data_IF_081181019431
#
_entry.id   IF_081181019431
#
_cell.length_a   1.000
_cell.length_b   1.000
_cell.length_c   1.000
_cell.angle_alpha   90.00
_cell.angle_beta   90.00
_cell.angle_gamma   90.00
#
_symmetry.space_group_name_H-M   'P 1'
#
loop_
_entity.id
_entity.type
_entity.pdbx_description
1 polymer ?
#
# COMPACT_ATOMS: atom_id res chain seq x y z
N UNK A 1 -4.34 -51.11 33.76
CA UNK A 1 -5.52 -50.16 32.66
C UNK A 1 -5.71 -50.93 31.50
N UNK A 2 -6.63 -51.16 31.17
CA UNK A 2 -6.56 -51.93 29.72
C UNK A 2 -6.34 -51.47 28.79
N UNK A 3 -5.72 -52.02 27.63
CA UNK A 3 -4.80 -51.56 26.63
C UNK A 3 -5.35 -50.53 25.56
N UNK A 4 -6.59 -50.96 26.05
CA UNK A 4 -7.55 -49.81 25.08
C UNK A 4 -7.35 -48.65 25.24
N UNK A 5 -7.46 -48.36 26.94
CA UNK A 5 -7.49 -47.43 27.69
C UNK A 5 -6.34 -46.30 28.00
N UNK A 6 -5.26 -47.29 27.34
CA UNK A 6 -3.61 -46.51 26.83
C UNK A 6 -4.13 -46.08 25.46
N UNK A 7 -4.39 -46.71 24.45
CA UNK A 7 -4.32 -45.90 23.37
C UNK A 7 -5.20 -45.00 23.37
N UNK A 8 -6.46 -45.19 23.63
CA UNK A 8 -7.50 -43.64 23.73
C UNK A 8 -6.65 -42.92 24.70
N UNK A 9 -5.82 -42.70 25.53
CA UNK A 9 -5.12 -41.71 26.80
C UNK A 9 -3.92 -40.81 25.64
N UNK A 10 -3.02 -41.91 25.02
CA UNK A 10 -2.02 -41.61 24.12
C UNK A 10 -2.96 -40.83 22.64
N UNK A 11 -4.11 -40.92 22.39
CA UNK A 11 -4.53 -40.32 21.06
C UNK A 11 -5.26 -38.68 21.93
N UNK A 12 -5.65 -38.40 22.64
CA UNK A 12 -6.05 -37.42 23.54
C UNK A 12 -4.87 -36.82 23.87
N UNK A 13 -3.86 -37.27 24.41
CA UNK A 13 -2.53 -36.36 24.54
C UNK A 13 -2.04 -36.06 23.53
N UNK A 14 -1.92 -37.01 22.22
CA UNK A 14 -0.96 -36.36 20.97
C UNK A 14 -2.41 -34.79 20.58
N UNK A 15 -3.78 -35.47 20.14
CA UNK A 15 -4.33 -34.33 20.10
C UNK A 15 -4.41 -32.95 20.70
N UNK A 16 -4.45 -32.97 21.98
CA UNK A 16 -4.04 -31.95 23.21
C UNK A 16 -2.46 -31.12 22.67
N UNK A 17 -1.52 -31.62 22.35
CA UNK A 17 -0.28 -31.21 21.65
C UNK A 17 -0.35 -30.70 20.94
N UNK A 18 -0.78 -31.39 19.46
CA UNK A 18 -1.47 -30.70 18.32
C UNK A 18 -2.14 -29.38 18.69
N UNK A 19 -3.14 -29.23 19.16
CA UNK A 19 -3.23 -28.22 19.63
C UNK A 19 -3.16 -26.90 20.37
N UNK A 20 -2.16 -27.46 21.06
CA UNK A 20 -1.68 -26.92 22.38
C UNK A 20 0.02 -25.78 21.23
N UNK A 21 0.42 -26.78 20.45
CA UNK A 21 1.11 -26.03 19.30
C UNK A 21 0.41 -25.15 18.43
N UNK A 22 -0.70 -25.60 18.05
CA UNK A 22 -1.67 -24.87 16.62
C UNK A 22 -2.05 -23.36 17.90
N UNK A 23 -2.21 -23.41 18.77
CA UNK A 23 -2.44 -22.17 19.74
C UNK A 23 -1.24 -21.61 19.82
N UNK A 24 -0.36 -22.14 20.54
CA UNK A 24 1.21 -21.28 20.29
C UNK A 24 0.98 -20.45 19.28
N UNK A 25 1.64 -20.90 17.88
CA UNK A 25 2.13 -20.38 16.77
C UNK A 25 0.84 -19.19 16.62
N UNK A 26 -0.68 -19.68 16.72
CA UNK A 26 -2.18 -18.60 16.38
C UNK A 26 -1.10 -17.38 17.48
N UNK A 27 -1.24 -17.78 18.74
CA UNK A 27 -0.49 -16.66 19.49
C UNK A 27 0.50 -15.29 19.04
N UNK A 28 1.45 -16.34 18.93
CA UNK A 28 2.56 -15.99 18.30
C UNK A 28 2.58 -14.81 16.73
N UNK A 29 1.50 -15.83 16.21
CA UNK A 29 1.13 -14.68 14.69
C UNK A 29 0.67 -14.04 15.07
N UNK A 30 -0.52 -13.81 16.09
CA UNK A 30 -1.50 -12.47 16.30
C UNK A 30 -0.21 -11.61 16.89
N UNK A 31 0.89 -11.63 17.87
CA UNK A 31 1.52 -10.60 18.84
C UNK A 31 2.58 -9.55 17.48
N UNK A 32 3.00 -10.59 16.51
CA UNK A 32 4.13 -10.53 15.38
C UNK A 32 3.14 -9.59 14.48
N UNK A 33 1.81 -9.67 14.21
CA UNK A 33 1.21 -8.59 13.41
C UNK A 33 1.66 -7.17 13.96
N UNK A 34 1.68 -5.88 12.97
CA UNK A 34 2.06 -5.06 12.98
C UNK A 34 0.30 -4.41 13.21
N UNK A 35 -0.09 -3.39 14.10
CA UNK A 35 -1.02 -2.96 14.27
C UNK A 35 -0.78 -0.93 14.19
N UNK A 36 -1.89 -0.38 14.01
CA UNK A 36 -1.57 0.57 13.60
C UNK A 36 -0.85 1.89 14.92
N UNK A 37 -0.93 1.86 16.02
CA UNK A 37 0.12 1.59 17.28
C UNK A 37 1.87 1.81 16.99
N UNK A 38 1.97 0.16 16.76
CA UNK A 38 3.27 0.25 15.98
C UNK A 38 3.90 0.90 15.43
N UNK A 39 2.70 0.88 13.60
CA UNK A 39 3.03 2.04 13.09
C UNK A 39 3.28 3.61 13.44
N UNK A 40 2.40 4.05 14.38
CA UNK A 40 2.69 5.27 14.77
C UNK A 40 4.26 5.48 15.60
N UNK A 41 4.13 4.40 16.53
CA UNK A 41 5.56 4.24 17.20
C UNK A 41 6.82 4.40 16.14
N UNK A 42 6.43 3.24 15.53
CA UNK A 42 7.90 3.44 14.15
C UNK A 42 8.05 4.39 13.53
N UNK A 43 7.12 5.12 12.95
CA UNK A 43 7.12 6.37 12.18
C UNK A 43 7.61 7.38 13.65
N UNK A 44 7.08 7.49 14.49
CA UNK A 44 8.13 8.40 15.70
C UNK A 44 9.44 8.44 15.97
N UNK A 45 10.16 6.84 16.11
CA UNK A 45 11.28 6.60 16.22
C UNK A 45 12.03 6.46 14.82
N UNK A 46 11.80 6.44 13.58
CA UNK A 46 12.24 6.88 12.62
C UNK A 46 12.08 7.97 11.47
N UNK A 47 12.07 9.21 11.81
CA UNK A 47 12.06 10.40 11.07
C UNK A 47 12.65 10.23 10.07
N UNK A 48 12.84 10.19 8.85
CA UNK A 48 12.62 9.78 7.39
C UNK A 48 14.08 11.64 7.53
N UNK A 49 13.27 12.68 7.78
CA UNK A 49 14.54 13.83 7.95
C UNK A 49 15.47 13.40 8.61
N UNK A 50 15.98 13.01 9.23
CA UNK A 50 16.91 12.90 10.56
C UNK A 50 18.10 11.90 9.85
N UNK A 51 17.51 10.69 9.00
CA UNK A 51 18.09 9.80 8.30
C UNK A 51 19.42 10.40 7.03
N UNK A 52 20.42 10.21 7.23
CA UNK A 52 21.36 10.59 5.88
C UNK A 52 21.63 9.42 5.06
N UNK A 53 21.64 7.93 5.41
CA UNK A 53 22.15 7.05 5.33
C UNK A 53 21.18 6.76 3.67
N UNK A 54 21.41 6.94 2.68
CA UNK A 54 20.32 6.21 1.63
C UNK A 54 20.11 4.49 1.99
N UNK A 55 21.10 3.84 2.73
CA UNK A 55 20.42 2.30 2.62
C UNK A 55 19.47 2.10 3.88
N UNK A 56 20.32 2.93 5.14
CA UNK A 56 19.23 3.04 5.91
C UNK A 56 17.67 3.72 5.91
N UNK A 57 17.90 4.44 5.57
CA UNK A 57 16.33 5.28 4.44
C UNK A 57 15.48 4.18 3.74
N UNK A 58 16.36 3.77 3.07
CA UNK A 58 15.61 2.24 1.71
C UNK A 58 15.00 1.17 3.18
N UNK A 59 15.78 0.53 4.06
CA UNK A 59 15.09 -0.41 4.91
C UNK A 59 14.06 0.48 6.37
N UNK A 60 13.91 1.58 6.21
CA UNK A 60 12.73 2.11 6.89
C UNK A 60 11.77 2.55 6.26
N UNK A 61 11.90 2.69 4.87
CA UNK A 61 10.55 2.65 3.71
C UNK A 61 10.18 1.46 3.53
N UNK A 62 10.94 0.22 3.62
CA UNK A 62 10.71 -1.16 3.47
C UNK A 62 9.69 -1.93 4.47
N UNK A 63 10.59 -1.66 5.79
CA UNK A 63 9.74 -2.08 7.05
C UNK A 63 8.16 -0.88 7.10
N UNK A 64 8.37 0.05 7.21
CA UNK A 64 6.94 0.59 6.91
C UNK A 64 6.22 0.44 6.10
N UNK A 65 6.50 -0.02 4.62
CA UNK A 65 5.73 -1.05 3.92
C UNK A 65 5.11 -2.20 3.93
N UNK A 66 6.20 -2.68 4.56
CA UNK A 66 5.82 -4.24 5.26
C UNK A 66 4.80 -3.97 6.56
N UNK A 67 4.70 -3.34 7.42
CA UNK A 67 3.99 -3.16 8.22
C UNK A 67 2.61 -2.62 7.89
N UNK A 68 2.06 -1.42 6.97
CA UNK A 68 1.17 -1.21 6.34
C UNK A 68 0.70 -2.44 5.27
N UNK A 69 1.08 -2.97 4.96
CA UNK A 69 0.82 -4.12 4.21
C UNK A 69 0.50 -5.48 5.04
N UNK A 70 0.65 -5.30 6.00
CA UNK A 70 -0.14 -6.60 7.25
C UNK A 70 -1.67 -5.98 7.64
N UNK A 71 -1.68 -4.75 7.57
CA UNK A 71 -2.76 -4.24 8.21
C UNK A 71 -3.86 -4.45 7.34
N UNK A 72 -4.71 -4.37 8.31
CA UNK A 72 -6.62 -4.25 8.34
C UNK A 72 -7.09 -3.24 7.30
N UNK A 73 -8.12 -3.31 6.49
CA UNK A 73 -8.85 -2.24 5.91
C UNK A 73 -9.83 -1.13 7.33
N UNK A 74 -10.02 -1.94 8.17
CA UNK A 74 -10.72 -0.95 9.57
C UNK A 74 -9.60 -0.42 10.06
N UNK A 75 -7.98 -0.94 10.15
CA UNK A 75 -6.79 -0.53 11.33
C UNK A 75 -6.29 0.44 10.31
N UNK A 76 -6.13 0.72 8.76
CA UNK A 76 -5.59 1.57 8.14
C UNK A 76 -6.98 2.75 8.16
N UNK A 77 -8.03 2.63 8.22
CA UNK A 77 -9.20 3.67 8.38
C UNK A 77 -8.56 4.34 10.13
N UNK A 78 -8.77 3.40 11.24
CA UNK A 78 -8.19 3.81 12.31
C UNK A 78 -6.88 4.53 12.40
N UNK A 79 -6.20 4.35 11.76
CA UNK A 79 -4.97 4.90 11.86
C UNK A 79 -4.66 6.26 10.98
N UNK A 80 -5.71 6.54 10.15
CA UNK A 80 -5.70 7.47 9.26
C UNK A 80 -6.59 8.77 10.49
N UNK A 81 -7.90 7.98 11.27
CA UNK A 81 -8.51 8.82 12.47
C UNK A 81 -7.82 9.14 13.80
N UNK A 82 -7.02 8.13 14.23
CA UNK A 82 -6.03 8.42 15.15
C UNK A 82 -5.13 9.05 15.21
N UNK A 83 -4.20 9.48 14.03
CA UNK A 83 -2.82 9.99 14.11
C UNK A 83 -2.88 12.05 14.11
N UNK A 84 -3.66 12.65 13.75
CA UNK A 84 -4.38 13.76 14.13
C UNK A 84 -3.58 14.49 12.72
N UNK A 85 -2.32 13.78 12.50
CA UNK A 85 -1.40 14.38 10.74
C UNK A 85 -1.35 12.67 10.53
N UNK A 86 -1.46 12.70 9.44
CA UNK A 86 -1.59 11.07 8.89
C UNK A 86 0.27 10.77 8.50
N UNK A 87 0.54 9.45 9.35
CA UNK A 87 1.98 9.67 10.06
C UNK A 87 2.70 8.85 8.25
N UNK A 88 1.97 8.57 7.32
CA UNK A 88 1.96 8.22 6.44
C UNK A 88 2.44 9.35 5.32
N UNK A 89 1.69 10.45 5.57
CA UNK A 89 1.99 11.59 4.75
C UNK A 89 3.12 12.53 5.27
N UNK A 90 3.66 11.94 6.90
CA UNK A 90 5.23 13.08 7.05
C UNK A 90 6.24 12.54 6.25
N UNK A 91 6.15 10.55 6.65
CA UNK A 91 7.23 9.98 6.03
C UNK A 91 6.92 10.43 4.18
N UNK A 92 6.07 10.52 3.74
CA UNK A 92 6.16 10.54 2.15
C UNK A 92 6.77 12.01 2.06
N UNK A 93 6.31 12.74 2.33
CA UNK A 93 7.11 14.09 1.98
C UNK A 93 8.15 14.60 1.91
N UNK A 94 8.97 13.86 3.16
CA UNK A 94 10.38 13.31 3.32
C UNK A 94 11.29 12.55 2.36
N UNK A 95 10.34 11.59 1.43
CA UNK A 95 11.24 10.85 0.87
C UNK A 95 11.49 11.68 -0.40
N UNK A 96 12.69 11.02 -0.91
CA UNK A 96 12.83 11.57 -2.38
C UNK A 96 11.66 10.70 -3.67
N UNK A 97 11.83 10.76 -5.04
CA UNK A 97 10.84 10.73 -5.74
C UNK A 97 11.36 8.91 -6.24
N UNK A 98 12.21 8.62 -6.09
CA UNK A 98 13.33 7.51 -6.42
C UNK A 98 12.58 6.68 -4.99
N UNK A 99 12.67 7.23 -3.49
CA UNK A 99 12.05 6.41 -2.83
C UNK A 99 10.65 6.15 -2.43
N UNK A 100 9.77 7.37 -2.95
CA UNK A 100 8.25 7.06 -2.97
C UNK A 100 7.94 5.89 -4.00
N UNK A 101 8.62 5.86 -4.82
CA UNK A 101 8.29 4.60 -6.06
C UNK A 101 8.61 3.63 -5.38
N UNK A 102 10.00 3.33 -4.53
CA UNK A 102 10.31 2.02 -4.01
C UNK A 102 9.26 2.01 -3.16
N UNK A 103 8.49 3.01 -2.59
CA UNK A 103 8.09 2.46 -0.93
C UNK A 103 6.47 2.02 -1.81
N UNK A 104 6.10 2.64 -3.00
CA UNK A 104 4.60 2.10 -3.75
C UNK A 104 4.87 0.60 -4.49
N UNK A 105 5.90 0.53 -4.71
CA UNK A 105 6.30 -1.16 -5.52
C UNK A 105 6.24 -2.14 -3.93
N UNK A 106 6.81 -1.75 -2.89
CA UNK A 106 6.73 -2.61 -1.76
C UNK A 106 5.11 -2.20 -1.15
N UNK A 107 4.52 -1.47 -1.07
CA UNK A 107 2.94 -1.70 -1.05
C UNK A 107 2.01 -2.38 -1.75
N UNK A 108 2.22 -1.51 -3.26
CA UNK A 108 0.92 -2.54 -3.63
C UNK A 108 1.44 -3.35 -4.83
N UNK A 109 2.72 -3.66 -4.60
CA UNK A 109 3.67 -4.97 -5.07
C UNK A 109 3.59 -5.34 -6.85
N UNK A 110 3.81 -6.53 -7.49
CA UNK A 110 4.21 -6.67 -8.92
C UNK A 110 3.10 -5.77 -9.59
N UNK A 111 2.14 -6.41 -9.03
CA UNK A 111 0.50 -5.68 -9.61
C UNK A 111 0.40 -4.02 -10.42
N UNK A 112 1.41 -3.47 -9.68
CA UNK A 112 1.29 -1.80 -9.80
C UNK A 112 2.65 -1.49 -10.95
N UNK A 113 3.48 -2.40 -10.94
CA UNK A 113 4.68 -2.49 -11.62
C UNK A 113 4.00 -3.32 -13.02
N UNK A 114 3.14 -4.33 -13.00
CA UNK A 114 2.85 -4.35 -14.89
C UNK A 114 1.51 -3.71 -14.81
N UNK A 115 0.86 -2.88 -14.08
CA UNK A 115 0.15 -1.67 -14.41
C UNK A 115 0.75 -0.48 -15.19
N UNK A 116 1.78 -0.21 -14.16
CA UNK A 116 2.63 1.21 -15.04
C UNK A 116 3.16 0.50 -16.36
N UNK A 117 3.51 -0.69 -16.26
CA UNK A 117 3.88 -1.27 -17.68
C UNK A 117 2.87 -1.01 -18.52
N UNK A 118 1.86 -1.81 -18.12
CA UNK A 118 0.91 -1.73 -18.85
C UNK A 118 0.40 -0.79 -19.90
N UNK A 119 0.00 0.06 -18.67
CA UNK A 119 0.07 2.04 -19.15
C UNK A 119 0.73 2.10 -20.17
N UNK A 120 1.77 1.97 -19.89
CA UNK A 120 2.76 2.56 -20.67
C UNK A 120 2.89 2.19 -21.92
N UNK A 121 2.47 0.88 -22.21
CA UNK A 121 2.90 -0.20 -23.52
C UNK A 121 1.55 0.40 -24.52
N UNK A 122 0.79 1.12 -23.95
CA UNK A 122 -0.78 1.31 -24.66
C UNK A 122 -0.65 2.76 -25.31
N UNK A 123 -1.47 2.40 -26.16
CA UNK A 123 -1.63 3.55 -27.19
C UNK A 123 -2.10 5.27 -26.65
N UNK A 124 -1.54 6.19 -26.98
CA UNK A 124 -1.96 7.39 -26.78
C UNK A 124 -3.77 7.28 -26.53
N UNK A 125 -4.45 6.94 -27.22
CA UNK A 125 -5.89 7.53 -27.13
C UNK A 125 -6.50 6.35 -25.99
N UNK A 126 -5.88 5.07 -25.89
CA UNK A 126 -6.05 4.19 -25.07
C UNK A 126 -5.89 4.76 -23.47
N UNK A 127 -4.30 5.25 -23.57
CA UNK A 127 -4.11 6.28 -21.71
C UNK A 127 -5.22 6.86 -21.38
N UNK A 128 -5.59 7.67 -22.47
CA UNK A 128 -6.53 9.07 -22.21
C UNK A 128 -7.32 8.59 -22.16
N UNK A 129 -8.11 7.53 -22.89
CA UNK A 129 -9.36 6.78 -22.54
C UNK A 129 -8.98 6.60 -20.96
N UNK A 130 -8.36 5.47 -20.11
CA UNK A 130 -8.31 5.45 -18.73
C UNK A 130 -8.09 6.97 -17.70
N UNK A 131 -7.39 7.41 -18.07
CA UNK A 131 -7.36 8.97 -17.42
C UNK A 131 -8.41 9.46 -17.15
N UNK A 132 -9.15 9.77 -18.42
CA UNK A 132 -10.63 10.65 -18.24
C UNK A 132 -11.28 10.07 -17.34
N UNK A 133 -11.36 8.41 -18.06
CA UNK A 133 -12.63 7.79 -17.05
C UNK A 133 -12.17 7.62 -15.36
N UNK A 134 -11.05 7.23 -15.24
CA UNK A 134 -10.48 7.64 -13.71
C UNK A 134 -10.57 8.92 -13.06
N UNK A 135 -10.52 9.96 -13.40
CA UNK A 135 -11.17 11.36 -13.27
C UNK A 135 -12.28 11.51 -13.06
N UNK A 136 -13.06 10.69 -14.03
CA UNK A 136 -14.55 11.27 -13.62
C UNK A 136 -15.57 10.77 -12.88
N UNK A 137 -14.55 9.28 -12.58
CA UNK A 137 -15.16 8.86 -11.54
C UNK A 137 -14.56 8.88 -10.12
N UNK A 138 -13.59 9.30 -9.56
CA UNK A 138 -13.23 10.80 -8.80
C UNK A 138 -14.38 11.55 -8.44
N UNK A 139 -14.84 12.21 -9.18
CA UNK A 139 -15.45 13.35 -9.35
C UNK A 139 -16.98 12.68 -8.92
N UNK A 140 -17.59 11.62 -9.71
CA UNK A 140 -18.80 10.88 -9.06
C UNK A 140 -18.97 10.90 -7.74
N UNK A 141 -17.88 10.41 -7.33
CA UNK A 141 -17.48 9.78 -6.07
C UNK A 141 -17.75 10.36 -4.59
N UNK A 142 -17.06 11.48 -4.47
CA UNK A 142 -16.40 12.20 -3.15
C UNK A 142 -15.09 12.07 -2.98
N UNK A 143 -14.34 11.42 -3.94
CA UNK A 143 -12.86 10.81 -4.00
C UNK A 143 -11.62 11.63 -4.33
N UNK A 144 -11.97 12.38 -4.67
CA UNK A 144 -10.77 13.46 -5.27
C UNK A 144 -10.13 14.18 -3.78
N UNK A 145 -9.18 14.10 -4.09
CA UNK A 145 -8.54 15.07 -3.04
C UNK A 145 -8.69 16.54 -3.48
N UNK A 146 -8.64 17.41 -2.72
CA UNK A 146 -8.30 18.79 -3.03
C UNK A 146 -7.91 19.69 -4.19
N UNK A 147 -6.88 18.90 -3.96
CA UNK A 147 -5.77 19.11 -5.08
C UNK A 147 -5.62 18.70 -6.43
N UNK A 148 -6.33 18.04 -6.61
CA UNK A 148 -6.49 17.43 -7.85
C UNK A 148 -7.62 18.51 -8.69
N UNK A 149 -8.71 18.37 -7.97
CA UNK A 149 -9.78 19.17 -8.72
C UNK A 149 -9.34 20.98 -9.45
N UNK A 150 -7.89 21.16 -8.66
CA UNK A 150 -7.64 22.35 -9.45
C UNK A 150 -6.41 22.33 -10.55
N UNK A 151 -5.97 21.00 -10.82
CA UNK A 151 -4.90 21.19 -11.38
C UNK A 151 -5.30 20.13 -12.85
N UNK A 152 -6.44 19.53 -12.87
CA UNK A 152 -6.70 18.64 -13.64
C UNK A 152 -6.50 18.24 -15.83
N UNK A 153 -6.40 19.26 -16.11
CA UNK A 153 -6.10 18.97 -17.36
C UNK A 153 -4.51 18.74 -17.94
N UNK A 154 -3.97 19.58 -16.89
CA UNK A 154 -2.25 19.77 -17.66
C UNK A 154 -1.31 18.30 -16.39
N UNK A 155 -2.02 18.22 -16.33
CA UNK A 155 -1.65 16.65 -15.24
C UNK A 155 -1.95 15.45 -15.97
N UNK A 156 -3.24 15.42 -16.12
CA UNK A 156 -3.66 14.50 -17.20
C UNK A 156 -3.51 14.16 -18.42
N UNK A 157 -2.67 15.57 -19.20
CA UNK A 157 -2.27 15.37 -20.63
C UNK A 157 -0.85 15.08 -20.13
N UNK A 158 0.08 15.30 -19.04
CA UNK A 158 1.19 14.92 -19.26
C UNK A 158 1.37 13.41 -18.70
N UNK A 159 0.26 13.04 -18.16
CA UNK A 159 0.42 11.00 -17.75
C UNK A 159 0.54 10.51 -19.15
N UNK A 160 -0.70 11.16 -20.30
CA UNK A 160 -1.07 10.88 -20.71
C UNK A 160 0.14 10.68 -22.46
N UNK A 161 0.86 11.91 -22.20
CA UNK A 161 2.05 12.33 -22.92
C UNK A 161 3.14 11.50 -22.48
N UNK A 162 4.01 11.76 -21.68
CA UNK A 162 4.75 10.85 -21.15
C UNK A 162 4.69 9.59 -20.30
N UNK A 163 3.60 9.17 -19.80
CA UNK A 163 3.68 7.81 -19.49
C UNK A 163 3.69 8.14 -17.77
N UNK A 164 2.59 7.34 -16.78
CA UNK A 164 2.40 7.21 -15.92
C UNK A 164 3.99 6.99 -14.89
N UNK A 165 4.84 6.77 -15.20
CA UNK A 165 6.17 5.99 -14.65
C UNK A 165 7.16 7.70 -14.81
N UNK A 166 7.41 8.25 -16.13
CA UNK A 166 8.27 9.81 -16.13
C UNK A 166 7.25 10.64 -15.32
N UNK A 167 6.17 10.51 -15.61
CA UNK A 167 5.32 11.97 -14.97
C UNK A 167 5.19 11.89 -13.58
N UNK A 168 5.52 10.60 -12.68
CA UNK A 168 5.23 10.32 -11.34
C UNK A 168 6.70 11.10 -11.22
N UNK A 169 8.03 10.02 -11.70
CA UNK A 169 9.25 10.30 -11.54
C UNK A 169 9.57 12.07 -11.50
N UNK A 170 9.03 12.58 -12.32
CA UNK A 170 9.35 14.00 -12.89
C UNK A 170 8.17 15.34 -11.50
N UNK A 171 7.45 14.90 -11.28
CA UNK A 171 6.42 15.60 -10.32
C UNK A 171 7.28 15.96 -8.96
N UNK A 172 6.40 17.03 -8.64
CA UNK A 172 6.63 17.53 -7.20
C UNK A 172 6.07 16.53 -5.85
N UNK A 173 6.53 16.62 -5.07
CA UNK A 173 6.36 15.66 -3.42
C UNK A 173 4.47 16.17 -3.42
N UNK A 174 4.22 17.06 -3.32
CA UNK A 174 2.54 17.31 -3.33
C UNK A 174 2.03 16.92 -4.69
N UNK A 175 2.62 17.01 -5.24
CA UNK A 175 1.18 16.13 -6.52
C UNK A 175 2.04 14.66 -6.85
N UNK A 176 2.61 14.01 -6.15
CA UNK A 176 3.03 12.63 -6.02
C UNK A 176 2.02 11.85 -5.35
N UNK A 177 1.81 12.69 -4.40
CA UNK A 177 0.63 12.60 -3.10
C UNK A 177 -1.01 12.33 -3.60
N UNK A 178 -0.93 13.29 -4.00
CA UNK A 178 -2.36 14.07 -4.80
C UNK A 178 -2.38 12.78 -5.91
N UNK A 179 -1.80 12.15 -6.79
CA UNK A 179 -1.71 11.14 -7.40
C UNK A 179 -2.14 9.08 -6.76
N UNK A 180 -1.81 8.92 -5.85
CA UNK A 180 -2.32 7.96 -5.30
C UNK A 180 -3.91 7.64 -5.27
N UNK A 181 -4.81 8.24 -5.38
CA UNK A 181 -6.49 7.93 -5.23
C UNK A 181 -6.20 7.66 -6.86
N UNK A 182 -5.37 8.42 -7.68
CA UNK A 182 -6.03 8.42 -9.31
C UNK A 182 -5.21 7.27 -9.88
N UNK A 183 -4.14 6.82 -9.22
CA UNK A 183 -3.56 5.02 -9.62
C UNK A 183 -4.44 4.53 -9.15
N UNK A 184 -5.24 4.25 -8.31
CA UNK A 184 -6.01 3.43 -7.22
C UNK A 184 -6.99 3.34 -8.64
N UNK A 185 -7.60 4.37 -9.29
CA UNK A 185 -8.66 4.33 -10.02
C UNK A 185 -8.45 4.20 -10.92
N UNK A 186 -7.05 4.60 -11.67
CA UNK A 186 -6.61 3.70 -13.04
C UNK A 186 -6.78 2.01 -12.79
N UNK A 187 -6.32 1.78 -11.48
CA UNK A 187 -5.77 0.03 -11.81
C UNK A 187 -7.37 -0.53 -11.54
N UNK A 188 -8.72 0.12 -11.47
CA UNK A 188 -9.68 -0.36 -11.39
C UNK A 188 -10.47 0.46 -12.79
N UNK A 189 -9.93 1.18 -13.41
CA UNK A 189 -9.98 1.48 -15.06
C UNK A 189 -9.80 0.04 -16.02
N UNK A 190 -8.63 0.05 -15.55
CA UNK A 190 -8.01 -1.28 -16.57
C UNK A 190 -8.65 -2.65 -16.21
N UNK A 191 -8.96 -2.94 -14.96
CA UNK A 191 -9.40 -3.90 -14.69
C UNK A 191 -10.98 -4.69 -15.39
N UNK A 192 -11.58 -3.19 -15.00
CA UNK A 192 -12.90 -3.24 -16.16
C UNK A 192 -12.63 -3.78 -17.83
N UNK A 193 -11.66 -2.93 -18.08
CA UNK A 193 -11.25 -3.35 -19.47
C UNK A 193 -11.14 -4.39 -19.91
N UNK A 194 -10.18 -5.27 -19.07
CA UNK A 194 -9.31 -6.51 -19.05
C UNK A 194 -10.48 -7.66 -19.20
N UNK A 195 -11.63 -7.61 -18.58
CA UNK A 195 -13.03 -8.28 -17.93
C UNK A 195 -14.13 -8.14 -19.29
N UNK A 196 -13.63 -7.68 -20.37
CA UNK A 196 -14.91 -7.64 -21.33
C UNK A 196 -14.22 -7.93 -22.55
#
# INVERSE_FOLDING_TARGET
>A
MSPRNLLLFKGIVALLLVWGVAWGLMRWAGAARSSPEKVIAFVREHPLSEVQDEEERKRIIEELARMLNSLEPSEIRELEETAGQNPRRDFFEHMSPAEQLYFLERRVGRAFEQMMQSFNEMDREERRKIVERSLKRMEEGRGAPAGLKETDPEIADKITQAGLKAYYEEANAETKMDLAPLLEEMQRSMSLMRGR
#
